data_IF_468252550171
#
_entry.id   IF_468252550171
#
_cell.length_a   1.000
_cell.length_b   1.000
_cell.length_c   1.000
_cell.angle_alpha   90.00
_cell.angle_beta   90.00
_cell.angle_gamma   90.00
#
_symmetry.space_group_name_H-M   'P 1'
#
loop_
_entity.id
_entity.type
_entity.pdbx_description
1 polymer ?
#
# COMPACT_ATOMS: atom_id res chain seq x y z
N UNK A 1 5.02 -5.13 -4.98
CA UNK A 1 3.48 -5.59 -5.52
C UNK A 1 2.34 -5.20 -5.68
N UNK A 2 2.55 -3.78 -4.37
CA UNK A 2 1.04 -3.64 -4.39
C UNK A 2 0.84 -2.23 -5.07
N UNK A 3 1.62 -1.54 -5.85
CA UNK A 3 1.68 -0.68 -6.85
C UNK A 3 0.77 -1.36 -8.25
N UNK A 4 1.01 -2.29 -8.45
CA UNK A 4 0.46 -3.32 -9.98
C UNK A 4 -0.85 -3.23 -9.54
N UNK A 5 -1.59 -3.47 -8.48
CA UNK A 5 -2.61 -3.69 -8.04
C UNK A 5 -3.79 -2.14 -8.59
N UNK A 6 -3.24 -0.99 -8.03
CA UNK A 6 -4.04 -0.19 -8.49
C UNK A 6 -3.70 0.39 -10.02
N UNK A 7 -3.02 0.49 -10.48
CA UNK A 7 -2.47 0.42 -11.82
C UNK A 7 -3.37 -0.56 -12.77
N UNK A 8 -3.90 -1.73 -11.89
CA UNK A 8 -4.94 -2.16 -13.29
C UNK A 8 -6.47 -1.74 -13.21
N UNK A 9 -6.49 -1.46 -11.92
CA UNK A 9 -8.17 -0.73 -12.10
C UNK A 9 -8.38 0.45 -12.64
N UNK A 10 -7.76 1.23 -13.42
CA UNK A 10 -7.51 2.81 -14.06
C UNK A 10 -8.25 2.69 -15.60
N UNK A 11 -7.84 1.70 -16.22
CA UNK A 11 -8.42 1.21 -17.60
C UNK A 11 -9.73 1.25 -18.02
N UNK A 12 -10.53 1.53 -16.89
CA UNK A 12 -11.90 0.85 -17.36
C UNK A 12 -13.07 2.23 -17.45
N UNK A 13 -12.42 3.00 -16.93
CA UNK A 13 -13.31 4.49 -17.10
C UNK A 13 -12.86 5.48 -17.98
N UNK A 14 -11.98 5.67 -18.87
CA UNK A 14 -11.84 7.04 -20.12
C UNK A 14 -11.92 6.34 -21.17
N UNK A 15 -13.14 6.21 -21.84
CA UNK A 15 -13.68 6.19 -23.08
C UNK A 15 -14.28 7.49 -23.55
N UNK A 16 -13.62 8.47 -23.72
CA UNK A 16 -14.17 9.57 -24.59
C UNK A 16 -12.94 10.63 -24.14
N UNK A 17 -12.08 11.37 -25.47
CA UNK A 17 -11.03 12.11 -26.16
C UNK A 17 -10.43 11.77 -27.28
N UNK A 18 -9.88 12.66 -27.84
CA UNK A 18 -9.05 12.70 -29.08
C UNK A 18 -7.91 12.32 -28.94
N UNK A 19 -7.26 11.07 -29.93
CA UNK A 19 -6.14 10.20 -29.62
C UNK A 19 -4.76 11.01 -30.19
N UNK A 20 -5.01 12.35 -30.39
CA UNK A 20 -3.50 12.84 -31.07
C UNK A 20 -3.09 13.64 -30.40
N UNK A 21 -3.84 14.76 -28.84
CA UNK A 21 -2.63 14.91 -28.33
C UNK A 21 -2.23 14.42 -27.23
N UNK A 22 -2.70 13.42 -26.98
CA UNK A 22 -2.44 13.11 -25.18
C UNK A 22 -1.11 12.01 -25.37
N UNK A 23 -0.81 11.84 -26.90
CA UNK A 23 0.20 11.38 -26.77
C UNK A 23 1.71 11.68 -26.68
N UNK A 24 1.78 12.99 -27.36
CA UNK A 24 3.11 13.74 -27.10
C UNK A 24 3.16 14.24 -26.29
N UNK A 25 2.39 14.51 -24.84
CA UNK A 25 2.66 15.00 -23.96
C UNK A 25 3.27 14.20 -22.43
N UNK A 26 2.57 12.59 -22.78
CA UNK A 26 2.82 11.76 -22.09
C UNK A 26 4.26 10.86 -22.29
N UNK A 27 5.07 10.87 -23.16
CA UNK A 27 6.33 10.92 -23.31
C UNK A 27 7.96 11.42 -22.66
N UNK A 28 7.66 13.01 -22.31
CA UNK A 28 8.20 13.84 -22.07
C UNK A 28 8.20 13.52 -20.26
N UNK A 29 7.32 12.52 -19.84
CA UNK A 29 6.60 12.89 -18.31
C UNK A 29 7.51 11.51 -17.84
N UNK A 30 8.09 10.74 -18.73
CA UNK A 30 8.01 9.44 -18.47
C UNK A 30 8.91 8.79 -17.26
N UNK A 31 10.22 9.48 -16.77
CA UNK A 31 11.43 9.49 -16.28
C UNK A 31 11.45 9.98 -14.35
N UNK A 32 10.95 11.48 -14.37
CA UNK A 32 10.97 11.95 -13.36
C UNK A 32 9.44 12.00 -13.05
N UNK A 33 8.49 11.97 -13.75
CA UNK A 33 7.08 11.56 -12.85
C UNK A 33 7.41 9.98 -12.23
N UNK A 34 7.89 9.34 -12.96
CA UNK A 34 7.96 7.88 -11.96
C UNK A 34 9.06 7.71 -10.94
N UNK A 35 9.94 8.75 -11.15
CA UNK A 35 10.70 8.59 -9.64
C UNK A 35 9.97 9.39 -8.79
N UNK A 36 9.14 10.64 -8.86
CA UNK A 36 8.41 11.32 -7.80
C UNK A 36 7.41 10.29 -7.17
N UNK A 37 6.41 9.54 -8.28
CA UNK A 37 5.64 8.84 -7.92
C UNK A 37 6.10 7.33 -7.08
N UNK A 38 7.08 7.36 -7.20
CA UNK A 38 8.00 6.29 -6.14
C UNK A 38 8.24 6.46 -4.78
N UNK A 39 8.97 7.97 -4.80
CA UNK A 39 9.26 8.48 -3.81
C UNK A 39 8.03 9.08 -2.95
N UNK A 40 6.80 9.24 -3.48
CA UNK A 40 5.37 9.61 -3.20
C UNK A 40 4.21 8.36 -2.26
N UNK A 41 4.72 7.36 -3.14
CA UNK A 41 4.17 6.04 -2.49
C UNK A 41 4.85 5.98 -1.64
N UNK A 42 6.04 5.63 -1.60
CA UNK A 42 6.88 4.95 -0.19
C UNK A 42 6.76 6.07 0.83
N UNK A 43 6.50 7.39 1.00
CA UNK A 43 6.51 8.43 1.71
C UNK A 43 4.97 8.20 2.44
N UNK A 44 3.83 7.96 1.49
CA UNK A 44 2.59 7.74 2.22
C UNK A 44 2.40 6.37 2.53
N UNK A 45 3.36 5.15 2.09
CA UNK A 45 3.80 3.57 2.96
C UNK A 45 4.18 3.91 3.92
N UNK A 46 5.31 4.81 4.05
CA UNK A 46 6.40 4.62 5.59
C UNK A 46 4.83 5.71 6.68
N UNK A 47 4.54 6.55 6.13
CA UNK A 47 3.48 7.35 7.13
C UNK A 47 2.77 6.74 7.32
N UNK A 48 1.51 6.21 6.62
CA UNK A 48 0.51 5.18 6.83
C UNK A 48 0.75 3.80 7.81
N UNK A 49 2.07 3.79 7.89
CA UNK A 49 2.90 2.35 8.82
C UNK A 49 2.88 3.07 10.16
N UNK A 50 3.67 4.50 10.25
CA UNK A 50 3.41 5.03 11.44
C UNK A 50 2.24 5.15 11.99
N UNK A 51 1.40 5.51 11.38
CA UNK A 51 -0.03 5.79 11.79
C UNK A 51 -0.43 4.98 12.43
N UNK A 52 -0.16 3.79 11.65
CA UNK A 52 -1.69 1.97 12.31
C UNK A 52 -0.73 2.08 13.42
N UNK A 53 0.74 1.37 13.53
CA UNK A 53 1.38 1.04 14.50
C UNK A 53 0.98 1.05 16.02
N UNK A 54 0.78 2.29 16.79
CA UNK A 54 0.25 2.14 18.07
C UNK A 54 -1.26 1.87 17.92
N UNK A 55 -1.94 1.98 16.83
CA UNK A 55 -3.50 0.93 16.69
C UNK A 55 -3.62 -0.29 17.03
N UNK A 56 -2.33 -0.97 17.04
CA UNK A 56 -2.07 -2.14 17.65
C UNK A 56 -1.39 -2.75 18.54
N UNK A 57 -2.03 -4.15 18.79
CA UNK A 57 -1.27 -4.91 20.35
C UNK A 57 0.46 -4.66 19.66
N UNK A 58 1.48 -5.08 20.76
CA UNK A 58 3.20 -5.47 20.36
C UNK A 58 2.81 -7.28 19.51
N UNK A 59 1.88 -7.87 20.22
CA UNK A 59 2.16 -9.28 19.56
C UNK A 59 1.00 -9.28 17.77
N UNK A 60 0.16 -8.48 17.55
CA UNK A 60 0.01 -8.61 16.35
C UNK A 60 0.77 -7.98 15.22
N UNK A 61 1.32 -6.44 15.40
CA UNK A 61 2.23 -6.09 14.76
C UNK A 61 3.44 -7.09 14.72
N UNK A 62 4.02 -7.75 15.58
CA UNK A 62 5.15 -8.25 15.39
C UNK A 62 4.32 -9.56 14.59
N UNK A 63 3.62 -10.19 14.48
CA UNK A 63 2.90 -11.27 13.69
C UNK A 63 3.35 -10.56 12.57
N UNK A 64 2.53 -9.51 11.96
CA UNK A 64 2.45 -9.06 10.77
C UNK A 64 3.69 -8.43 9.99
N UNK A 65 4.78 -7.92 11.03
CA UNK A 65 5.88 -7.56 11.11
C UNK A 65 7.08 -9.20 10.30
N UNK A 66 7.13 -10.43 10.74
CA UNK A 66 7.56 -11.66 10.77
C UNK A 66 7.12 -12.11 9.15
N UNK A 67 5.56 -11.96 9.17
CA UNK A 67 4.50 -12.46 8.01
C UNK A 67 4.96 -11.35 6.87
N UNK A 68 4.89 -10.35 6.63
CA UNK A 68 5.10 -9.43 5.71
C UNK A 68 6.28 -8.84 5.29
N UNK A 69 6.87 -8.12 6.49
CA UNK A 69 8.51 -7.39 6.14
C UNK A 69 9.55 -8.76 6.12
N UNK A 70 9.39 -9.87 6.73
CA UNK A 70 10.83 -10.96 6.62
C UNK A 70 9.97 -12.14 6.45
N UNK A 71 8.81 -12.31 5.65
CA UNK A 71 8.64 -13.20 4.42
C UNK A 71 8.82 -14.36 5.17
N UNK A 72 8.45 -14.37 6.13
CA UNK A 72 8.02 -15.99 7.57
C UNK A 72 7.26 -16.59 7.10
N UNK A 73 6.97 -17.52 7.22
CA UNK A 73 5.88 -18.06 6.78
C UNK A 73 5.00 -18.45 8.19
N UNK A 74 3.67 -18.46 7.86
CA UNK A 74 2.57 -17.95 8.89
C UNK A 74 2.53 -19.30 10.28
N UNK A 75 3.26 -20.66 9.62
CA UNK A 75 3.52 -21.82 10.53
C UNK A 75 4.89 -21.34 11.53
N UNK A 76 6.22 -20.96 10.91
CA UNK A 76 6.95 -20.93 11.83
C UNK A 76 7.27 -19.24 12.46
N UNK A 77 5.77 -18.03 12.13
CA UNK A 77 5.31 -17.20 13.08
C UNK A 77 4.72 -17.39 14.31
N UNK A 78 3.52 -18.50 14.11
CA UNK A 78 3.27 -19.03 14.92
C UNK A 78 3.70 -19.62 16.28
N UNK A 79 5.05 -20.21 15.22
CA UNK A 79 5.81 -20.93 16.71
C UNK A 79 6.60 -20.08 17.78
N UNK A 80 7.01 -18.85 16.56
CA UNK A 80 8.21 -17.81 17.16
C UNK A 80 7.20 -16.93 18.28
N UNK A 81 6.36 -16.87 18.21
CA UNK A 81 5.06 -16.14 19.13
C UNK A 81 4.56 -16.47 20.10
N UNK A 82 4.37 -18.03 19.67
CA UNK A 82 3.58 -18.85 20.71
C UNK A 82 2.10 -18.97 20.96
N UNK A 83 1.54 -18.54 19.41
CA UNK A 83 0.66 -18.26 18.87
C UNK A 83 -0.39 -19.31 18.37
N UNK A 84 -1.57 -19.43 18.31
CA UNK A 84 -1.86 -20.10 16.97
C UNK A 84 -1.78 -19.49 15.54
N UNK A 85 -1.65 -20.55 14.59
CA UNK A 85 -1.06 -20.01 12.80
C UNK A 85 -2.96 -19.52 12.84
N UNK A 86 -3.82 -19.64 12.94
CA UNK A 86 -5.09 -18.98 12.67
C UNK A 86 -5.27 -17.38 13.22
N UNK A 87 -4.55 -17.29 14.08
CA UNK A 87 -4.40 -16.23 14.96
C UNK A 87 -3.64 -15.08 14.33
N UNK A 88 -2.05 -15.83 13.42
CA UNK A 88 -1.69 -15.06 12.80
C UNK A 88 -1.40 -14.60 11.33
N UNK A 89 -2.52 -15.57 10.93
CA UNK A 89 -3.55 -15.20 9.04
C UNK A 89 -4.73 -13.50 9.26
N UNK A 90 -5.26 -14.09 10.91
CA UNK A 90 -6.29 -12.72 11.09
C UNK A 90 -5.45 -11.54 11.81
N UNK A 91 -4.42 -11.36 12.43
CA UNK A 91 -3.32 -10.82 12.89
C UNK A 91 -3.36 -9.83 11.56
N UNK A 92 -2.47 -10.71 10.62
CA UNK A 92 -1.79 -10.06 9.43
C UNK A 92 -2.75 -9.40 8.52
N UNK A 93 -4.27 -9.92 8.57
CA UNK A 93 -5.26 -9.42 7.65
C UNK A 93 -6.24 -8.58 8.44
N UNK A 94 -5.61 -8.07 9.78
CA UNK A 94 -6.27 -6.96 11.00
C UNK A 94 -5.21 -5.66 10.19
N UNK A 95 -3.97 -6.07 10.15
CA UNK A 95 -2.84 -4.78 9.77
C UNK A 95 -3.42 -4.43 8.44
N UNK A 96 -3.15 -5.71 7.45
CA UNK A 96 -3.40 -5.21 6.15
C UNK A 96 -4.82 -3.93 5.90
N UNK A 97 -5.71 -4.57 5.92
CA UNK A 97 -6.86 -3.85 6.20
C UNK A 97 -6.92 -2.39 7.06
N UNK A 98 -6.67 -2.13 7.77
CA UNK A 98 -5.81 -0.77 8.46
C UNK A 98 -5.24 -0.27 7.66
N UNK A 99 -3.84 -0.68 7.01
CA UNK A 99 -3.17 0.04 5.97
C UNK A 99 -4.05 0.35 4.98
N UNK A 100 -4.40 -0.51 4.32
CA UNK A 100 -5.29 -0.21 2.63
C UNK A 100 -6.44 1.25 3.34
N UNK A 101 -6.96 0.96 4.42
CA UNK A 101 -7.39 2.47 4.67
C UNK A 101 -6.99 3.87 4.97
N UNK A 102 -6.05 3.24 5.35
CA UNK A 102 -5.01 4.53 6.16
C UNK A 102 -4.29 5.53 4.42
N UNK A 103 -3.95 4.00 3.96
CA UNK A 103 -3.09 4.34 2.51
C UNK A 103 -4.49 5.13 1.78
N UNK A 104 -5.62 5.14 2.09
CA UNK A 104 -6.58 5.47 0.99
C UNK A 104 -7.01 7.01 1.51
N UNK A 105 -7.44 6.82 3.13
CA UNK A 105 -7.61 8.37 3.59
C UNK A 105 -6.38 9.36 3.24
N UNK A 106 -4.84 9.27 3.85
CA UNK A 106 -3.98 9.86 3.43
C UNK A 106 -3.80 10.41 1.42
N UNK A 107 -3.78 8.71 0.92
CA UNK A 107 -3.93 9.67 -0.82
C UNK A 107 -5.18 10.11 -1.05
N UNK A 108 -6.14 10.20 -0.53
CA UNK A 108 -7.17 10.99 -0.71
C UNK A 108 -7.40 12.45 -0.51
N UNK A 109 -6.83 12.62 1.09
CA UNK A 109 -6.22 14.47 1.45
C UNK A 109 -5.40 14.44 0.88
N UNK A 110 -4.61 13.77 0.19
CA UNK A 110 -3.15 14.45 -0.68
C UNK A 110 -3.75 15.01 -1.70
N UNK A 111 -5.26 14.00 -2.68
CA UNK A 111 -5.51 14.92 -3.58
C UNK A 111 -6.09 16.28 -3.35
N UNK A 112 -6.96 16.52 -2.29
CA UNK A 112 -7.85 17.59 -2.19
C UNK A 112 -6.91 18.92 -1.70
N UNK A 113 -5.72 18.81 -1.31
CA UNK A 113 -4.71 20.24 -1.78
C UNK A 113 -4.09 20.64 -2.69
N UNK A 114 -4.58 19.87 -3.30
CA UNK A 114 -4.40 20.62 -5.21
C UNK A 114 -5.08 21.59 -6.16
N UNK A 115 -6.23 21.77 -5.25
CA UNK A 115 -6.85 22.67 -5.90
C UNK A 115 -6.53 23.93 -5.12
#
# INVERSE_FOLDING_TARGET
EICRFFKKNKRFQNQSGTPGLQEALNEQAGESDAAWADEFCSHIYTTALNNIHPLFDDQTWKAFELTWIKDIGAQQAAEKLSTEITWIYKAKFLVQKKLKEEIQRLSFDSVVFQK
#
